data_IF_235949504759
#
_entry.id   IF_235949504759
#
_cell.length_a   1.000
_cell.length_b   1.000
_cell.length_c   1.000
_cell.angle_alpha   90.00
_cell.angle_beta   90.00
_cell.angle_gamma   90.00
#
_symmetry.space_group_name_H-M   'P 1'
#
loop_
_entity.id
_entity.type
_entity.pdbx_description
1 polymer ?
#
# COMPACT_ATOMS: atom_id res chain seq x y z
N UNK A 1 -12.16 0.47 16.06
CA UNK A 1 -11.80 0.76 14.50
C UNK A 1 -10.42 0.63 14.37
N UNK A 2 -9.68 0.05 13.35
CA UNK A 2 -8.30 -0.06 13.01
C UNK A 2 -7.80 0.74 12.02
N UNK A 3 -6.96 1.11 11.52
CA UNK A 3 -6.05 1.95 10.33
C UNK A 3 -5.14 0.89 9.76
N UNK A 4 -5.76 0.67 8.52
CA UNK A 4 -4.98 -0.59 7.79
C UNK A 4 -4.62 0.26 6.73
N UNK A 5 -3.04 0.02 6.24
CA UNK A 5 -2.35 0.30 5.24
C UNK A 5 -1.97 -0.92 4.30
N UNK A 6 -2.87 -0.96 2.82
CA UNK A 6 -3.06 -2.15 1.91
C UNK A 6 -1.65 -1.82 0.61
N UNK A 7 -1.00 -2.40 0.25
CA UNK A 7 0.17 -2.19 -0.44
C UNK A 7 -0.64 -3.55 -1.19
N UNK A 8 -0.66 -2.40 -2.61
CA UNK A 8 -1.31 -3.69 -4.09
C UNK A 8 -0.07 -3.43 -5.26
N UNK A 9 0.11 -5.00 -5.66
CA UNK A 9 0.92 -4.99 -6.33
C UNK A 9 0.99 -5.61 -7.59
N UNK A 10 1.75 -5.86 -8.57
CA UNK A 10 1.13 -6.90 -10.04
C UNK A 10 1.51 -8.33 -10.06
N UNK A 11 2.54 -8.22 -8.99
CA UNK A 11 3.72 -9.31 -8.73
C UNK A 11 4.29 -9.71 -7.11
N UNK A 12 4.23 -10.63 -6.46
CA UNK A 12 4.90 -11.67 -5.60
C UNK A 12 5.81 -10.27 -5.00
N UNK A 13 6.06 -10.03 -3.85
CA UNK A 13 7.57 -9.32 -3.47
C UNK A 13 8.02 -10.07 -2.45
N UNK A 14 8.87 -10.66 -2.12
CA UNK A 14 9.51 -11.17 -0.94
C UNK A 14 10.15 -10.02 0.10
N UNK A 15 10.13 -9.02 -0.15
CA UNK A 15 10.28 -7.54 1.11
C UNK A 15 8.82 -7.67 1.97
N UNK A 16 7.79 -7.89 0.98
CA UNK A 16 6.46 -7.84 1.82
C UNK A 16 6.59 -9.48 2.70
N UNK A 17 6.68 -10.10 2.36
CA UNK A 17 6.76 -11.40 2.93
C UNK A 17 7.75 -12.10 4.14
N UNK A 18 8.50 -11.32 3.53
CA UNK A 18 10.01 -11.28 4.46
C UNK A 18 10.55 -10.21 5.68
N UNK A 19 10.20 -9.45 5.72
CA UNK A 19 10.38 -8.22 6.39
C UNK A 19 9.92 -8.68 8.00
N UNK A 20 10.71 -8.77 8.75
CA UNK A 20 10.59 -9.53 10.07
C UNK A 20 10.08 -8.78 10.87
N UNK A 21 10.19 -7.16 10.73
CA UNK A 21 9.87 -5.51 11.80
C UNK A 21 8.40 -5.62 11.15
N UNK A 22 8.19 -5.31 9.85
CA UNK A 22 6.88 -4.76 9.15
C UNK A 22 5.79 -5.46 8.38
N UNK A 23 5.75 -7.03 9.04
CA UNK A 23 4.89 -8.20 8.73
C UNK A 23 3.98 -7.52 7.81
N UNK A 24 3.76 -7.62 6.67
CA UNK A 24 2.42 -7.23 5.74
C UNK A 24 2.05 -8.62 5.64
N UNK A 25 0.68 -8.90 6.29
CA UNK A 25 -0.02 -9.74 6.01
C UNK A 25 -0.46 -10.10 4.20
N UNK A 26 -0.19 -11.48 3.56
CA UNK A 26 -1.14 -11.60 2.28
C UNK A 26 -1.91 -11.37 2.59
N UNK A 27 -2.77 -10.92 2.14
CA UNK A 27 -4.42 -10.98 2.37
C UNK A 27 -5.21 -12.31 1.13
N UNK A 28 -5.15 -11.24 -0.24
CA UNK A 28 -5.55 -12.29 -1.19
C UNK A 28 -5.16 -11.91 -2.07
N UNK A 29 -5.17 -12.21 -3.49
CA UNK A 29 -5.52 -11.77 -4.74
C UNK A 29 -6.59 -10.78 -5.09
N UNK A 30 -6.89 -10.03 -5.81
CA UNK A 30 -8.25 -9.46 -6.32
C UNK A 30 -7.59 -8.67 -7.42
N UNK A 31 -8.27 -8.51 -8.05
CA UNK A 31 -8.37 -7.67 -10.12
C UNK A 31 -6.97 -7.73 -10.21
N UNK A 32 -6.22 -8.97 -10.23
CA UNK A 32 -4.93 -9.29 -10.85
C UNK A 32 -4.33 -9.16 -9.97
N UNK A 33 -4.22 -8.17 -8.80
CA UNK A 33 -2.95 -7.80 -7.90
C UNK A 33 -2.95 -8.61 -6.54
N UNK A 34 -2.02 -8.35 -6.08
CA UNK A 34 -1.88 -9.30 -4.66
C UNK A 34 -1.54 -8.02 -3.81
N UNK A 35 -2.51 -8.62 -3.14
CA UNK A 35 -3.19 -7.45 -1.68
C UNK A 35 -2.44 -7.91 -0.13
N UNK A 36 -1.29 -6.89 0.13
CA UNK A 36 -1.01 -6.90 1.13
C UNK A 36 -1.38 -6.25 2.88
N UNK A 37 -1.79 -5.82 3.21
CA UNK A 37 -2.45 -5.42 4.71
C UNK A 37 -1.30 -5.39 6.06
N UNK A 38 -1.23 -4.39 6.30
CA UNK A 38 -0.29 -4.00 8.02
C UNK A 38 -1.64 -3.41 8.54
N UNK A 39 -1.97 -3.61 9.88
CA UNK A 39 -2.13 -2.67 11.33
C UNK A 39 -1.23 -1.91 11.78
N UNK A 40 -0.34 -0.73 10.97
CA UNK A 40 0.31 0.08 11.81
C UNK A 40 0.33 1.31 11.12
N UNK A 41 0.38 2.51 11.98
CA UNK A 41 0.68 3.82 11.23
C UNK A 41 2.03 3.75 10.22
N UNK A 42 2.01 3.87 8.76
CA UNK A 42 2.86 4.41 7.71
C UNK A 42 2.71 5.84 7.63
N UNK A 43 1.60 6.75 8.40
CA UNK A 43 1.86 7.60 8.26
C UNK A 43 2.41 8.81 9.81
N UNK A 44 2.82 9.80 9.81
CA UNK A 44 3.39 10.68 10.98
C UNK A 44 2.38 11.18 11.50
N UNK A 45 2.92 12.19 12.47
CA UNK A 45 2.07 13.04 13.46
C UNK A 45 1.77 14.03 12.68
N UNK A 46 1.85 14.32 11.38
CA UNK A 46 1.24 15.57 10.55
C UNK A 46 0.52 15.11 9.73
N UNK A 47 -0.08 13.60 9.30
CA UNK A 47 -0.94 13.06 8.35
C UNK A 47 0.14 13.13 7.33
N UNK A 48 1.42 12.99 7.10
CA UNK A 48 2.14 12.68 5.55
C UNK A 48 2.94 11.17 6.01
N UNK A 49 3.16 10.76 4.87
CA UNK A 49 3.35 9.21 4.91
C UNK A 49 5.27 9.72 5.21
N UNK A 50 5.14 8.54 6.24
CA UNK A 50 7.10 8.30 7.04
C UNK A 50 7.88 8.21 5.76
N UNK A 51 8.91 8.61 6.19
CA UNK A 51 10.01 8.75 5.39
C UNK A 51 10.70 7.27 4.90
N UNK A 52 11.09 6.31 6.32
CA UNK A 52 11.27 5.17 5.72
C UNK A 52 9.95 4.13 5.59
N UNK A 53 9.04 4.43 5.15
CA UNK A 53 7.76 3.78 4.03
C UNK A 53 8.01 4.05 2.95
N UNK A 54 8.00 5.42 2.93
CA UNK A 54 8.10 5.98 1.38
C UNK A 54 9.52 5.09 0.59
N UNK A 55 11.03 4.96 1.39
CA UNK A 55 11.66 4.60 0.93
C UNK A 55 11.54 2.95 0.68
N UNK A 56 10.85 2.45 1.49
CA UNK A 56 10.39 0.89 1.32
C UNK A 56 9.56 0.61 -0.03
N UNK A 57 8.72 1.49 0.01
CA UNK A 57 7.91 1.63 -1.38
C UNK A 57 8.45 1.32 -2.25
N UNK A 58 9.91 2.16 -2.68
CA UNK A 58 10.35 2.62 -3.97
C UNK A 58 11.52 0.85 -3.80
N UNK A 59 11.94 0.23 -2.73
CA UNK A 59 12.30 -0.82 -2.68
C UNK A 59 11.30 -1.91 -3.12
N UNK A 60 10.28 -2.30 -2.50
CA UNK A 60 9.80 -3.14 -3.39
C UNK A 60 9.09 -2.56 -5.16
N UNK A 61 9.03 -1.43 -5.24
CA UNK A 61 8.92 -1.66 -7.06
C UNK A 61 9.75 -1.84 -7.72
N UNK A 62 11.24 -1.78 -7.58
CA UNK A 62 12.56 -1.96 -8.22
C UNK A 62 12.49 -3.41 -7.90
N UNK A 63 11.97 -4.15 -6.57
CA UNK A 63 11.97 -5.45 -6.78
C UNK A 63 11.30 -6.49 -8.00
N UNK A 64 10.15 -5.70 -7.70
CA UNK A 64 8.87 -6.52 -8.63
C UNK A 64 9.27 -5.97 -9.90
N UNK A 65 9.97 -4.98 -10.36
CA UNK A 65 10.24 -4.67 -11.46
C UNK A 65 8.77 -3.76 -12.16
N UNK A 66 7.76 -3.27 -11.08
CA UNK A 66 6.13 -2.77 -11.50
C UNK A 66 5.76 -1.36 -10.55
N UNK A 67 4.94 -0.92 -10.89
CA UNK A 67 4.48 0.10 -10.02
C UNK A 67 3.66 -0.55 -8.35
N UNK A 68 3.77 0.29 -7.67
CA UNK A 68 3.35 0.05 -6.36
C UNK A 68 1.97 1.05 -5.95
N UNK A 69 0.57 0.43 -5.96
CA UNK A 69 -0.54 1.44 -5.75
C UNK A 69 -0.43 0.71 -3.90
N UNK A 70 -0.77 2.31 -3.13
CA UNK A 70 -0.63 2.10 -1.55
C UNK A 70 -2.74 2.68 -1.58
N UNK A 71 -2.95 2.45 -0.40
CA UNK A 71 -4.22 1.88 -0.51
C UNK A 71 -4.32 2.21 1.38
N UNK A 72 -4.94 3.61 2.60
CA UNK A 72 -4.65 3.35 3.58
C UNK A 72 -6.81 3.59 3.62
N UNK A 73 -7.07 2.94 4.42
CA UNK A 73 -8.53 2.60 4.84
C UNK A 73 -8.77 2.41 6.27
N UNK A 74 -9.41 3.56 7.00
CA UNK A 74 -10.24 2.78 8.45
C UNK A 74 -11.11 1.55 8.09
N UNK A 75 -11.03 0.52 8.77
CA UNK A 75 -11.77 -0.74 8.90
C UNK A 75 -12.81 -0.26 10.12
N UNK A 76 -13.52 -0.86 10.31
CA UNK A 76 -14.92 -0.41 11.36
C UNK A 76 -15.04 -2.08 11.95
N UNK A 77 -15.49 -1.77 13.45
CA UNK A 77 -15.97 -3.22 13.82
C UNK A 77 -16.20 -4.25 13.25
N UNK A 78 -16.67 -4.30 12.26
CA UNK A 78 -17.10 -5.53 12.25
C UNK A 78 -16.45 -5.54 10.51
N UNK A 79 -15.58 -4.84 10.11
CA UNK A 79 -15.31 -5.21 9.11
C UNK A 79 -13.61 -5.93 9.18
N UNK A 80 -13.37 -6.72 8.08
CA UNK A 80 -11.97 -7.37 7.95
C UNK A 80 -11.11 -6.82 7.28
N UNK A 81 -9.70 -7.34 6.81
CA UNK A 81 -8.71 -6.72 6.27
C UNK A 81 -9.22 -7.52 4.83
N UNK A 82 -9.66 -8.33 4.77
CA UNK A 82 -10.16 -9.91 3.34
C UNK A 82 -11.50 -8.95 2.87
N UNK A 83 -11.93 -8.34 3.72
CA UNK A 83 -13.40 -7.38 3.02
C UNK A 83 -13.31 -6.23 2.12
N UNK A 84 -11.88 -6.11 1.91
CA UNK A 84 -11.36 -4.89 1.01
C UNK A 84 -11.50 -5.69 -0.67
N UNK A 85 -12.28 -4.37 -1.79
CA UNK A 85 -12.27 -4.87 -2.45
C UNK A 85 -11.92 -4.21 -3.94
N UNK A 86 -10.68 -4.34 -4.00
CA UNK A 86 -9.96 -3.22 -4.68
C UNK A 86 -10.43 -2.47 -6.20
N UNK A 87 -11.30 -3.52 -6.83
CA UNK A 87 -12.04 -3.29 -7.78
C UNK A 87 -12.66 -1.83 -7.49
N UNK A 88 -13.58 -1.54 -6.06
CA UNK A 88 -14.20 -0.47 -5.96
C UNK A 88 -12.74 0.81 -5.55
N UNK A 89 -11.98 0.87 -6.00
CA UNK A 89 -11.09 2.21 -6.12
C UNK A 89 -10.15 2.18 -7.35
N UNK A 90 -9.92 1.40 -7.98
CA UNK A 90 -9.06 0.80 -9.28
C UNK A 90 -10.03 1.49 -10.89
N UNK A 91 -11.21 1.77 -10.46
CA UNK A 91 -11.89 3.04 -11.43
C UNK A 91 -11.68 4.82 -10.93
N UNK A 92 -11.59 4.79 -9.94
CA UNK A 92 -11.25 5.97 -8.89
C UNK A 92 -9.85 6.60 -9.48
N UNK A 93 -9.55 8.05 -10.02
CA UNK A 93 -8.31 8.84 -9.62
C UNK A 93 -6.92 8.30 -8.94
N UNK A 94 -6.32 7.63 -9.15
CA UNK A 94 -5.43 7.80 -8.35
C UNK A 94 -4.53 8.72 -8.43
N UNK A 95 -3.46 9.15 -7.24
CA UNK A 95 -2.99 10.42 -6.94
C UNK A 95 -1.70 10.21 -7.33
N UNK A 96 -0.74 10.53 -7.45
CA UNK A 96 1.02 10.38 -7.39
C UNK A 96 1.67 10.43 -6.24
N UNK A 97 2.16 9.09 -5.33
CA UNK A 97 3.21 8.64 -4.17
C UNK A 97 3.99 9.79 -4.50
N UNK A 98 4.76 10.50 -3.48
CA UNK A 98 5.67 11.57 -3.80
C UNK A 98 6.05 11.30 -1.64
N UNK A 99 7.59 11.67 -2.00
CA UNK A 99 8.06 11.91 -0.64
C UNK A 99 7.47 12.70 0.28
N UNK A 100 6.50 12.27 1.64
CA UNK A 100 5.94 13.68 2.29
C UNK A 100 4.45 14.16 1.57
N UNK A 101 3.92 13.25 1.07
CA UNK A 101 2.37 13.17 0.51
C UNK A 101 1.54 13.24 1.87
N UNK A 102 0.60 13.91 1.94
CA UNK A 102 -0.31 13.93 3.05
C UNK A 102 -1.57 12.73 2.34
N UNK A 103 -1.36 12.02 3.54
CA UNK A 103 -2.73 10.98 3.15
C UNK A 103 -3.58 11.14 3.71
N UNK A 104 -5.20 10.59 2.80
CA UNK A 104 -6.27 10.51 3.29
C UNK A 104 -6.62 9.20 2.96
N UNK A 105 -7.54 9.10 3.82
CA UNK A 105 -8.56 7.86 3.90
C UNK A 105 -8.78 7.42 2.80
N UNK A 106 -9.35 6.68 2.38
CA UNK A 106 -10.13 6.02 1.09
C UNK A 106 -9.44 6.14 0.09
N UNK A 107 -8.07 6.24 0.28
CA UNK A 107 -7.53 7.40 -1.82
C UNK A 107 -6.16 6.50 -1.95
N UNK A 108 -6.46 6.28 -3.37
CA UNK A 108 -5.43 5.63 -3.39
C UNK A 108 -3.90 6.32 -4.32
N UNK A 109 -2.69 6.07 -4.07
CA UNK A 109 -1.86 6.26 -4.51
C UNK A 109 -0.85 5.27 -5.10
N UNK A 110 -0.15 6.04 -6.15
CA UNK A 110 0.56 5.23 -6.98
C UNK A 110 2.10 5.88 -6.97
N UNK A 111 3.02 5.16 -6.45
CA UNK A 111 4.31 5.23 -6.85
C UNK A 111 4.56 4.62 -8.28
N UNK A 112 5.01 5.07 -9.22
CA UNK A 112 4.96 5.18 -10.58
C UNK A 112 6.64 4.83 -10.90
N UNK A 113 7.08 3.48 -11.32
CA UNK A 113 8.80 3.25 -11.52
C UNK A 113 9.01 4.03 -12.04
N UNK A 114 10.64 4.75 -11.62
CA UNK A 114 11.24 5.20 -12.56
C UNK A 114 12.17 4.12 -13.53
N UNK A 115 12.19 3.95 -14.60
CA UNK A 115 12.69 3.31 -15.52
C UNK A 115 14.04 3.54 -15.97
N UNK A 116 15.11 3.62 -15.42
CA UNK A 116 15.98 3.81 -15.76
C UNK A 116 16.49 2.64 -17.09
N UNK A 117 16.55 3.89 -18.20
CA UNK A 117 16.67 2.78 -19.41
C UNK A 117 18.47 2.91 -19.51
#
# INVERSE_FOLDING_TARGET
>A
MSTFSFVIIKEKSNLLEKDRYRKYNFIKIDYGFYIYARQHMIINKDGKLNSSFFDFIILISEEIQSDVILLINILKNNESEDDIKIKNYMNKKTIDLKRNTIIKHQTLYSYRRIKHG
#
